data_IF_918528399948
#
_entry.id   IF_918528399948
#
_cell.length_a   1.000
_cell.length_b   1.000
_cell.length_c   1.000
_cell.angle_alpha   90.00
_cell.angle_beta   90.00
_cell.angle_gamma   90.00
#
_symmetry.space_group_name_H-M   'P 1'
#
loop_
_entity.id
_entity.type
_entity.pdbx_description
1 polymer ?
#
# COMPACT_ATOMS: atom_id res chain seq x y z
N UNK A 1 -13.45 -1.96 -7.13
CA UNK A 1 -11.87 -2.04 -8.02
C UNK A 1 -11.92 -0.83 -7.14
N UNK A 2 -10.49 -0.74 -6.43
CA UNK A 2 -9.85 0.09 -5.67
C UNK A 2 -8.73 0.19 -6.12
N UNK A 3 -7.95 1.44 -6.08
CA UNK A 3 -6.81 1.68 -7.11
C UNK A 3 -5.82 2.87 -6.21
N UNK A 4 -5.05 2.25 -5.75
CA UNK A 4 -3.84 3.21 -5.13
C UNK A 4 -2.94 3.92 -5.88
N UNK A 5 -2.88 5.25 -6.09
CA UNK A 5 -1.91 5.80 -7.14
C UNK A 5 -0.93 5.96 -6.49
N UNK A 6 -0.22 5.83 -5.18
CA UNK A 6 0.91 6.36 -4.77
C UNK A 6 2.33 5.05 -5.48
N UNK A 7 1.32 3.85 -5.11
CA UNK A 7 2.13 2.67 -5.17
C UNK A 7 2.02 1.83 -6.63
N UNK A 8 0.80 2.64 -7.30
CA UNK A 8 0.04 1.18 -8.64
C UNK A 8 -0.62 0.24 -7.80
N UNK A 9 -0.97 0.47 -6.46
CA UNK A 9 -1.77 -0.98 -6.35
C UNK A 9 -3.31 -1.02 -6.73
N UNK A 10 -3.81 -2.18 -7.12
CA UNK A 10 -5.50 -2.49 -7.69
C UNK A 10 -5.93 -3.36 -7.31
N UNK A 11 -6.94 -3.11 -6.53
CA UNK A 11 -8.08 -4.62 -5.23
C UNK A 11 -8.75 -4.34 -6.67
N UNK A 12 -9.40 -5.42 -6.46
CA UNK A 12 -10.97 -5.95 -6.68
C UNK A 12 -11.96 -6.33 -5.51
N UNK A 13 -11.65 -6.40 -4.71
CA UNK A 13 -12.21 -6.85 -3.53
C UNK A 13 -12.87 -5.84 -2.61
N UNK A 14 -13.47 -4.71 -3.59
CA UNK A 14 -14.15 -3.53 -2.67
C UNK A 14 -14.84 -3.78 -1.89
N UNK A 15 -15.71 -5.26 -1.55
CA UNK A 15 -16.96 -5.30 -0.68
C UNK A 15 -16.15 -5.49 0.44
N UNK A 16 -15.00 -6.09 0.58
CA UNK A 16 -14.46 -6.54 1.79
C UNK A 16 -13.85 -5.18 2.80
N UNK A 17 -12.72 -4.73 1.56
CA UNK A 17 -12.40 -3.36 1.98
C UNK A 17 -13.52 -2.21 2.80
N UNK A 18 -14.73 -2.60 2.64
CA UNK A 18 -16.10 -1.42 2.94
C UNK A 18 -16.24 -1.92 4.16
N UNK A 19 -15.90 -3.58 3.97
CA UNK A 19 -16.44 -4.22 5.59
C UNK A 19 -15.38 -3.94 6.40
N UNK A 20 -14.19 -3.45 5.98
CA UNK A 20 -13.56 -2.88 6.87
C UNK A 20 -11.96 -3.88 6.72
N UNK A 21 -11.85 -4.51 6.07
CA UNK A 21 -10.81 -5.56 5.81
C UNK A 21 -9.60 -4.36 5.04
N UNK A 22 -8.91 -3.48 5.37
CA UNK A 22 -8.29 -2.49 4.93
C UNK A 22 -6.57 -3.43 5.01
N UNK A 23 -6.09 -4.37 5.46
CA UNK A 23 -5.04 -5.12 5.26
C UNK A 23 -4.50 -5.08 4.05
N UNK A 24 -4.91 -5.87 3.11
CA UNK A 24 -4.15 -6.09 1.61
C UNK A 24 -4.09 -4.87 0.87
N UNK A 25 -5.06 -3.47 1.52
CA UNK A 25 -4.31 -2.00 1.43
C UNK A 25 -3.26 -0.99 1.93
N UNK A 26 -3.10 -1.57 3.37
CA UNK A 26 -2.65 -1.14 4.03
C UNK A 26 -1.11 -1.48 4.45
N UNK A 27 -1.01 -3.20 4.67
CA UNK A 27 0.60 -4.12 4.15
C UNK A 27 1.58 -3.40 3.20
N UNK A 28 0.77 -3.21 2.05
CA UNK A 28 1.99 -3.18 0.51
C UNK A 28 2.06 -1.25 0.94
N UNK A 29 1.35 -0.59 1.36
CA UNK A 29 1.59 0.70 1.33
C UNK A 29 2.61 1.24 2.34
N UNK A 30 2.38 0.49 3.45
CA UNK A 30 3.74 0.38 4.74
C UNK A 30 4.72 0.12 4.31
N UNK A 31 5.28 -1.16 3.42
CA UNK A 31 6.08 -1.61 2.90
C UNK A 31 6.46 -0.92 2.14
N UNK A 32 5.68 -0.32 1.02
CA UNK A 32 6.51 0.97 0.65
C UNK A 32 6.94 1.85 0.57
N UNK A 33 6.75 2.35 1.87
CA UNK A 33 6.82 3.59 2.74
C UNK A 33 8.16 3.30 3.18
N UNK A 34 8.58 2.24 3.94
CA UNK A 34 9.92 1.79 5.07
C UNK A 34 10.99 1.46 3.69
N UNK A 35 10.70 0.75 2.42
CA UNK A 35 11.75 0.55 1.53
C UNK A 35 12.53 1.91 1.20
N UNK A 36 11.38 2.85 0.86
CA UNK A 36 11.51 4.07 0.17
C UNK A 36 12.57 4.65 1.53
N UNK A 37 11.92 4.92 2.75
CA UNK A 37 12.70 5.49 3.53
C UNK A 37 14.07 5.06 3.93
N UNK A 38 14.11 3.49 3.84
CA UNK A 38 15.46 2.89 3.41
C UNK A 38 16.61 3.11 2.71
N UNK A 39 15.77 3.37 1.25
CA UNK A 39 16.82 4.08 0.67
C UNK A 39 17.27 5.27 0.43
N UNK A 40 16.12 5.93 1.42
CA UNK A 40 16.73 7.31 1.29
C UNK A 40 18.60 7.39 2.54
N UNK A 41 17.86 6.68 3.54
CA UNK A 41 18.45 6.68 4.54
C UNK A 41 20.15 5.84 4.51
N UNK A 42 19.87 4.98 3.19
CA UNK A 42 21.32 4.38 2.77
C UNK A 42 22.19 5.14 2.13
N UNK A 43 21.68 5.75 1.18
CA UNK A 43 21.54 7.24 -0.07
C UNK A 43 23.15 8.09 0.54
N UNK A 44 23.02 8.17 1.37
CA UNK A 44 24.29 9.70 1.95
C UNK A 44 25.43 8.81 2.43
#
# INVERSE_FOLDING_TARGET
>A
RITDHRIGLTLHSMDQFLAGDLDPLLDPLIQHYQAEQLATAGGE
#
